data_IF_181894364761
#
_entry.id   IF_181894364761
#
_cell.length_a   1.000
_cell.length_b   1.000
_cell.length_c   1.000
_cell.angle_alpha   90.00
_cell.angle_beta   90.00
_cell.angle_gamma   90.00
#
_symmetry.space_group_name_H-M   'P 1'
#
loop_
_entity.id
_entity.type
_entity.pdbx_description
1 polymer ?
#
# COMPACT_ATOMS: atom_id res chain seq x y z
N UNK A 1 -4.18 -1.29 13.02
CA UNK A 1 -2.98 -0.04 13.96
C UNK A 1 -3.50 1.39 12.58
N UNK A 2 -3.80 2.10 12.91
CA UNK A 2 -4.11 3.57 12.37
C UNK A 2 -3.33 4.58 12.25
N UNK A 3 -2.82 4.62 11.41
CA UNK A 3 -1.68 6.22 10.99
C UNK A 3 -2.41 6.90 10.54
N UNK A 4 -1.53 8.24 10.48
CA UNK A 4 -2.22 9.19 9.94
C UNK A 4 -0.96 10.07 8.61
N UNK A 5 -1.11 10.50 7.74
CA UNK A 5 -0.42 10.73 6.54
C UNK A 5 0.10 11.99 6.97
N UNK A 6 1.07 12.46 7.34
CA UNK A 6 2.14 13.95 7.41
C UNK A 6 2.77 14.62 6.29
N UNK A 7 3.11 13.58 5.64
CA UNK A 7 3.69 14.21 4.45
C UNK A 7 3.45 13.09 2.96
N UNK A 8 3.38 13.85 1.66
CA UNK A 8 3.57 13.20 0.49
C UNK A 8 4.55 14.12 -0.29
N UNK A 9 5.41 12.60 -0.81
CA UNK A 9 6.35 13.12 -1.31
C UNK A 9 6.79 12.53 -3.22
N UNK A 10 5.64 12.61 -4.06
CA UNK A 10 5.44 12.00 -4.74
C UNK A 10 4.96 10.07 -4.47
N UNK A 11 5.42 8.98 -5.10
CA UNK A 11 5.44 8.34 -4.25
C UNK A 11 5.57 7.72 -3.13
N UNK A 12 6.54 8.73 -2.27
CA UNK A 12 6.47 8.20 -0.89
C UNK A 12 5.39 9.19 -0.06
N UNK A 13 5.39 8.29 0.52
CA UNK A 13 4.23 9.07 2.30
C UNK A 13 4.86 8.64 3.22
N UNK A 14 4.80 10.18 4.32
CA UNK A 14 5.15 9.53 5.93
C UNK A 14 3.82 9.18 6.59
N UNK A 15 3.98 8.32 7.35
CA UNK A 15 3.02 8.62 8.43
C UNK A 15 3.47 8.70 9.55
N UNK A 16 2.78 9.22 10.70
CA UNK A 16 2.54 8.98 12.01
C UNK A 16 1.44 7.82 12.61
N UNK A 17 1.56 7.72 13.93
CA UNK A 17 1.03 6.84 14.71
C UNK A 17 1.35 5.54 14.32
N UNK A 18 2.48 5.24 13.89
CA UNK A 18 2.65 3.96 13.29
C UNK A 18 3.14 3.07 14.24
N UNK A 19 3.47 3.32 15.45
CA UNK A 19 4.24 2.66 16.38
C UNK A 19 3.83 1.06 16.33
N UNK A 20 4.82 0.30 16.27
CA UNK A 20 4.81 -1.28 16.12
C UNK A 20 4.37 -1.78 14.81
N UNK A 21 4.30 -1.31 13.56
CA UNK A 21 4.36 -1.38 12.28
C UNK A 21 5.72 -2.21 11.91
N UNK A 22 6.04 -2.88 10.87
CA UNK A 22 6.94 -4.03 10.34
C UNK A 22 7.78 -3.29 9.52
N UNK A 23 8.69 -3.43 8.86
CA UNK A 23 9.57 -3.28 7.30
C UNK A 23 8.74 -4.42 6.96
N UNK A 24 8.60 -3.96 5.43
CA UNK A 24 7.56 -4.91 4.57
C UNK A 24 6.48 -4.89 4.81
N UNK A 25 5.71 -4.56 5.46
CA UNK A 25 3.89 -4.73 5.81
C UNK A 25 3.49 -3.97 4.78
N UNK A 26 2.04 -4.26 4.36
CA UNK A 26 1.78 -3.85 3.55
C UNK A 26 0.45 -3.13 4.51
N UNK A 27 0.53 -1.68 3.64
CA UNK A 27 -0.77 -0.21 4.54
C UNK A 27 -1.72 -0.52 2.85
N UNK A 28 -2.98 -0.06 3.82
CA UNK A 28 -3.55 0.85 2.83
C UNK A 28 -3.89 2.31 3.67
N UNK A 29 -3.57 3.20 1.89
CA UNK A 29 -3.18 4.04 2.39
C UNK A 29 -4.38 5.11 1.93
N UNK A 30 -5.05 6.60 2.72
CA UNK A 30 -6.10 6.76 2.53
C UNK A 30 -7.31 6.35 2.52
N UNK A 31 -8.59 7.05 2.63
CA UNK A 31 -9.95 6.09 2.02
C UNK A 31 -9.97 5.54 0.78
N UNK A 32 -8.89 5.87 -0.18
CA UNK A 32 -9.02 5.41 -1.68
C UNK A 32 -8.64 3.99 -1.00
N UNK A 33 -7.60 3.34 -0.26
CA UNK A 33 -7.54 2.32 0.26
C UNK A 33 -6.26 1.70 -0.76
N UNK A 34 -5.39 3.11 -1.24
CA UNK A 34 -4.23 2.81 -2.27
C UNK A 34 -3.07 1.67 -1.55
N UNK A 35 -2.20 1.00 -2.50
CA UNK A 35 -1.45 -0.06 -1.76
C UNK A 35 -0.11 0.37 -2.08
N UNK A 36 0.54 0.24 -0.62
CA UNK A 36 1.42 0.58 -0.34
C UNK A 36 2.78 -0.15 0.55
N UNK A 37 3.95 -0.32 0.78
CA UNK A 37 4.86 -0.98 1.95
C UNK A 37 5.53 -0.49 2.53
N UNK A 38 5.76 -0.47 3.58
CA UNK A 38 6.85 -0.10 4.89
C UNK A 38 8.59 -0.04 4.30
N UNK A 39 9.04 0.71 3.99
CA UNK A 39 10.51 0.67 3.58
C UNK A 39 11.43 1.08 4.56
N UNK A 40 10.65 1.87 5.51
CA UNK A 40 11.61 2.78 6.64
C UNK A 40 10.45 2.72 8.06
N UNK A 41 11.22 2.30 9.29
CA UNK A 41 10.54 2.72 10.23
C UNK A 41 10.94 3.84 11.36
N UNK A 42 11.09 4.44 11.84
CA UNK A 42 11.79 5.75 12.88
C UNK A 42 10.24 5.72 13.90
N UNK A 43 11.06 5.01 14.99
CA UNK A 43 10.11 5.74 16.20
C UNK A 43 8.61 5.14 16.18
N UNK A 44 7.97 6.25 16.05
CA UNK A 44 6.08 6.59 15.77
C UNK A 44 6.14 7.17 14.17
N UNK A 45 6.59 6.83 13.18
CA UNK A 45 6.64 7.64 12.03
C UNK A 45 7.22 5.81 10.90
N UNK A 46 6.24 5.78 9.50
CA UNK A 46 6.90 5.06 8.72
C UNK A 46 6.85 5.68 7.48
N UNK A 47 7.84 5.37 6.71
CA UNK A 47 7.67 5.98 5.15
C UNK A 47 7.58 4.43 4.69
N UNK A 48 6.27 5.16 3.49
CA UNK A 48 5.49 4.25 2.83
C UNK A 48 6.01 4.58 1.39
N UNK A 49 6.10 3.12 0.74
CA UNK A 49 6.05 3.52 -0.72
C UNK A 49 4.97 3.07 -1.60
N UNK A 50 4.20 3.77 -2.21
CA UNK A 50 2.87 3.82 -2.70
C UNK A 50 3.27 2.87 -4.15
N UNK A 51 2.45 1.56 -4.45
CA UNK A 51 2.57 1.32 -5.54
C UNK A 51 1.44 1.83 -6.44
N UNK A 52 0.40 2.81 -6.44
CA UNK A 52 -0.65 3.26 -7.01
C UNK A 52 -0.61 5.05 -7.28
N UNK A 53 -0.84 5.71 -8.47
CA UNK A 53 -0.85 6.97 -8.91
C UNK A 53 -1.67 7.39 -7.01
N UNK A 54 -0.53 8.69 -6.62
CA UNK A 54 -0.93 9.68 -5.03
C UNK A 54 -1.46 10.76 -5.43
N UNK A 55 -1.84 11.21 -6.67
CA UNK A 55 -1.97 12.52 -6.75
C UNK A 55 -3.29 12.21 -5.89
N UNK A 56 -3.86 13.28 -5.15
CA UNK A 56 -5.26 13.40 -4.32
C UNK A 56 -4.86 13.29 -3.22
N UNK A 57 -3.68 12.88 -3.32
CA UNK A 57 -3.05 12.36 -1.26
C UNK A 57 -3.03 13.97 -0.72
N UNK A 58 -2.79 13.79 0.78
CA UNK A 58 -2.78 15.09 1.42
C UNK A 58 -2.54 14.19 2.55
N UNK A 59 -1.69 15.34 3.81
CA UNK A 59 -1.60 14.89 5.16
C UNK A 59 -3.40 14.66 6.14
N UNK A 60 -3.30 14.07 6.66
CA UNK A 60 -4.42 14.19 7.73
C UNK A 60 -5.29 13.13 7.33
N UNK A 61 -5.04 12.16 6.52
CA UNK A 61 -6.03 10.97 5.65
C UNK A 61 -4.98 9.48 6.46
N UNK A 62 -5.56 8.79 6.16
CA UNK A 62 -5.82 7.50 7.49
C UNK A 62 -4.59 6.77 6.52
N UNK A 63 -3.74 5.61 7.06
CA UNK A 63 -2.76 5.14 6.67
C UNK A 63 -3.48 3.44 8.03
N UNK A 64 -3.65 2.90 6.73
CA UNK A 64 -3.96 1.22 7.79
C UNK A 64 -3.19 -0.07 7.47
N UNK A 65 -2.39 -0.25 8.39
CA UNK A 65 -1.28 -1.59 8.13
C UNK A 65 -2.13 -2.93 8.41
N UNK A 66 -1.88 -3.70 7.17
CA UNK A 66 -2.40 -5.04 7.08
C UNK A 66 -2.00 -5.89 8.07
N UNK A 67 -0.67 -6.12 8.60
CA UNK A 67 0.22 -6.46 9.54
C UNK A 67 0.62 -7.55 8.73
N UNK A 68 0.68 -7.57 7.52
CA UNK A 68 1.12 -8.94 6.81
C UNK A 68 2.32 -8.09 5.17
N UNK A 69 3.25 -8.72 5.43
CA UNK A 69 4.15 -8.76 4.14
C UNK A 69 3.45 -8.99 2.60
N UNK A 70 3.79 -7.91 1.80
CA UNK A 70 3.44 -7.93 0.29
C UNK A 70 3.94 -9.77 0.36
N UNK A 71 2.51 -10.32 -0.36
CA UNK A 71 2.79 -11.72 -1.00
C UNK A 71 1.88 -12.33 -1.71
N UNK A 72 2.15 -13.12 -2.52
CA UNK A 72 1.84 -13.61 -3.81
C UNK A 72 1.02 -14.53 -3.73
N UNK A 73 -0.32 -14.91 -4.03
CA UNK A 73 -0.86 -16.37 -4.43
C UNK A 73 -0.42 -17.25 -5.59
N UNK A 74 -0.17 -18.47 -5.34
CA UNK A 74 0.47 -19.89 -5.21
C UNK A 74 -0.40 -20.86 -5.75
N UNK A 75 -1.03 -21.01 -7.12
CA UNK A 75 -1.37 -22.30 -7.05
C UNK A 75 -2.63 -22.26 -8.43
N UNK A 76 -3.01 -23.11 -8.82
CA UNK A 76 -3.63 -23.53 -10.57
C UNK A 76 -4.00 -22.09 -10.61
N UNK A 77 -4.46 -21.97 -11.72
CA UNK A 77 -5.10 -20.70 -12.50
C UNK A 77 -3.96 -19.18 -12.96
N UNK A 78 -3.01 -19.26 -12.22
CA UNK A 78 -2.21 -18.48 -12.74
C UNK A 78 -1.26 -18.44 -14.38
N UNK A 79 -1.42 -20.05 -14.47
CA UNK A 79 -1.03 -19.75 -16.13
C UNK A 79 -1.55 -18.94 -16.92
N UNK A 80 -1.51 -18.65 -18.22
CA UNK A 80 -1.90 -18.27 -19.34
C UNK A 80 -2.89 -16.58 -18.59
N UNK A 81 -2.56 -16.61 -17.59
CA UNK A 81 -3.34 -15.02 -16.87
C UNK A 81 -2.33 -14.27 -17.00
N UNK A 82 -3.29 -12.87 -17.21
CA UNK A 82 -1.89 -11.01 -17.12
C UNK A 82 -2.12 -10.59 -16.03
N UNK A 83 -1.42 -10.33 -15.06
CA UNK A 83 -0.95 -9.37 -13.65
C UNK A 83 -0.75 -8.25 -14.07
N UNK A 84 -0.75 -7.30 -13.14
CA UNK A 84 -0.17 -5.82 -12.56
C UNK A 84 1.04 -6.40 -11.87
N UNK A 85 1.67 -5.44 -11.63
CA UNK A 85 2.81 -5.13 -10.22
C UNK A 85 2.59 -5.84 -9.25
N UNK A 86 1.52 -6.13 -8.68
CA UNK A 86 0.88 -6.64 -7.28
C UNK A 86 0.29 -7.84 -7.50
N UNK A 87 0.22 -8.89 -8.55
CA UNK A 87 -0.80 -9.86 -8.65
C UNK A 87 -2.20 -9.46 -8.66
N UNK A 88 -2.80 -7.99 -9.26
CA UNK A 88 -3.84 -8.29 -9.71
C UNK A 88 -4.50 -8.53 -10.95
N UNK A 89 -5.30 -9.62 -11.32
CA UNK A 89 -5.69 -9.66 -12.78
C UNK A 89 -6.47 -8.75 -13.53
N UNK A 90 -5.19 -8.45 -14.94
CA UNK A 90 -5.99 -6.94 -15.57
C UNK A 90 -6.74 -7.28 -16.68
N UNK A 91 -7.36 -8.42 -17.07
CA UNK A 91 -8.70 -9.04 -17.54
C UNK A 91 -9.47 -8.42 -16.69
N UNK A 92 -9.59 -8.90 -15.45
CA UNK A 92 -10.97 -8.56 -14.52
C UNK A 92 -11.07 -7.45 -14.00
N UNK A 93 -10.16 -6.30 -13.99
CA UNK A 93 -10.10 -5.03 -13.57
C UNK A 93 -10.57 -4.61 -14.97
N UNK A 94 -10.18 -4.94 -16.17
CA UNK A 94 -10.63 -4.42 -17.50
C UNK A 94 -12.10 -4.63 -17.65
N UNK A 95 -12.85 -5.40 -17.64
CA UNK A 95 -14.23 -5.81 -17.65
C UNK A 95 -14.61 -5.36 -16.12
N UNK A 96 -14.03 -4.02 -15.12
CA UNK A 96 -14.96 -3.64 -14.05
C UNK A 96 -15.19 -2.03 -14.45
N UNK A 97 -14.65 -2.20 -15.74
CA UNK A 97 -15.19 0.19 -16.83
C UNK A 97 -15.79 -0.06 -17.40
#
# INVERSE_FOLDING_TARGET
MVGTIVKVSGPLVIAENMRGAKMYDVVRVSEARLIGEIIEVREDRASIQVYEETGGLGPGEPVYSTGQPLSVELGPGLIESIYDGIQRPLNVIYNMV
#
